data_IF_382827887539
#
_entry.id   IF_382827887539
#
_cell.length_a   1.000
_cell.length_b   1.000
_cell.length_c   1.000
_cell.angle_alpha   90.00
_cell.angle_beta   90.00
_cell.angle_gamma   90.00
#
_symmetry.space_group_name_H-M   'P 1'
#
loop_
_entity.id
_entity.type
_entity.pdbx_description
1 polymer ?
#
# COMPACT_ATOMS: atom_id res chain seq x y z
N UNK A 1 16.96 -3.26 -8.28
CA UNK A 1 16.45 -4.57 -7.66
C UNK A 1 15.08 -3.97 -7.65
N UNK A 2 14.08 -5.19 -8.03
CA UNK A 2 12.80 -4.82 -7.52
C UNK A 2 12.51 -5.05 -6.23
N UNK A 3 11.68 -4.01 -6.01
CA UNK A 3 10.85 -4.45 -4.37
C UNK A 3 9.64 -4.85 -4.72
N UNK A 4 9.57 -6.02 -4.30
CA UNK A 4 7.65 -7.05 -4.63
C UNK A 4 6.99 -6.16 -3.85
N UNK A 5 6.32 -6.90 -3.57
CA UNK A 5 4.69 -6.37 -2.46
C UNK A 5 5.25 -7.04 -1.30
N UNK A 6 5.79 -8.32 -1.08
CA UNK A 6 5.95 -8.58 0.75
C UNK A 6 7.22 -8.01 0.90
N UNK A 7 8.12 -7.48 -0.13
CA UNK A 7 9.51 -6.33 0.55
C UNK A 7 8.84 -5.10 0.96
N UNK A 8 7.61 -4.57 -0.15
CA UNK A 8 7.08 -3.12 0.60
C UNK A 8 6.21 -3.45 1.62
N UNK A 9 5.65 -4.72 1.27
CA UNK A 9 4.56 -4.74 2.77
C UNK A 9 5.47 -4.68 4.33
N UNK A 10 6.73 -5.33 4.15
CA UNK A 10 7.65 -5.60 5.17
C UNK A 10 8.11 -3.93 5.56
N UNK A 11 8.92 -3.04 4.65
CA UNK A 11 9.24 -1.70 4.74
C UNK A 11 8.36 -0.89 4.86
N UNK A 12 6.80 -0.57 4.90
CA UNK A 12 6.19 0.34 5.21
C UNK A 12 5.74 -0.27 6.82
N UNK A 13 5.90 -1.41 7.13
CA UNK A 13 5.62 -2.22 8.53
C UNK A 13 6.42 -1.64 9.52
N UNK A 14 7.68 -1.59 8.83
CA UNK A 14 8.92 -0.97 9.63
C UNK A 14 9.48 0.30 8.65
N UNK A 15 9.20 1.39 9.17
CA UNK A 15 9.48 2.88 8.19
C UNK A 15 10.97 3.03 8.86
N UNK A 16 11.91 3.04 9.50
CA UNK A 16 12.90 2.76 10.50
C UNK A 16 13.53 1.94 9.69
N UNK A 17 13.79 0.94 8.95
CA UNK A 17 14.64 -0.05 8.13
C UNK A 17 14.78 0.50 7.05
N UNK A 18 13.46 0.69 6.28
CA UNK A 18 13.18 1.21 5.11
C UNK A 18 13.93 2.91 4.76
N UNK A 19 14.32 3.14 5.78
CA UNK A 19 14.56 4.70 5.71
C UNK A 19 16.67 4.45 5.63
N UNK A 20 16.51 3.46 6.12
CA UNK A 20 18.22 3.00 6.51
C UNK A 20 18.54 2.33 5.46
N UNK A 21 17.84 1.37 4.93
CA UNK A 21 17.98 0.44 3.64
C UNK A 21 17.99 1.91 2.27
N UNK A 22 17.27 2.44 2.33
CA UNK A 22 17.22 3.56 1.39
C UNK A 22 18.38 4.46 1.32
N UNK A 23 18.95 4.95 2.59
CA UNK A 23 20.18 6.13 2.47
C UNK A 23 21.18 5.15 2.31
N UNK A 24 20.95 3.63 2.55
CA UNK A 24 22.61 3.07 1.92
C UNK A 24 22.40 2.35 0.40
N UNK A 25 21.28 3.29 -0.36
CA UNK A 25 21.39 2.90 -1.58
C UNK A 25 20.61 1.55 -1.95
N UNK A 26 20.21 0.86 -0.89
CA UNK A 26 19.74 -0.62 -0.95
C UNK A 26 18.67 -0.38 -2.74
N UNK A 27 18.03 0.95 -2.66
CA UNK A 27 16.67 0.77 -3.08
C UNK A 27 16.33 2.20 -3.26
N UNK A 28 16.13 2.27 -4.52
CA UNK A 28 15.28 3.68 -4.91
C UNK A 28 13.73 4.22 -5.18
N UNK A 29 13.37 5.69 -4.98
CA UNK A 29 12.04 5.76 -4.94
C UNK A 29 11.57 4.72 -5.69
N UNK A 30 11.72 4.94 -7.04
CA UNK A 30 10.82 4.05 -8.33
C UNK A 30 10.59 3.28 -7.88
N UNK A 31 11.59 2.03 -7.21
CA UNK A 31 11.31 0.62 -6.69
C UNK A 31 10.64 0.57 -5.54
N UNK A 32 10.37 1.56 -4.54
CA UNK A 32 9.87 1.77 -3.38
C UNK A 32 8.20 1.86 -3.92
N UNK A 33 7.53 2.80 -5.00
CA UNK A 33 6.89 3.27 -5.73
C UNK A 33 6.39 1.92 -6.54
N UNK A 34 7.04 1.14 -6.73
CA UNK A 34 6.70 0.07 -7.46
C UNK A 34 6.09 -1.10 -6.65
N UNK A 35 6.91 -1.24 -5.69
CA UNK A 35 6.39 -1.90 -4.70
C UNK A 35 4.88 -1.85 -3.93
N UNK A 36 4.77 -0.52 -3.86
CA UNK A 36 3.73 0.09 -3.23
C UNK A 36 2.73 -0.45 -3.86
N UNK A 37 2.95 0.15 -5.31
CA UNK A 37 1.86 -0.31 -6.63
C UNK A 37 1.43 -1.56 -6.57
N UNK A 38 2.55 -2.30 -6.41
CA UNK A 38 2.09 -4.01 -6.37
C UNK A 38 1.46 -4.56 -5.45
N UNK A 39 1.36 -3.81 -4.13
CA UNK A 39 0.82 -4.24 -2.92
C UNK A 39 -0.62 -3.82 -2.94
N UNK A 40 -0.81 -2.41 -3.38
CA UNK A 40 -2.30 -1.82 -3.48
C UNK A 40 -2.72 -3.16 -4.43
N UNK A 41 -2.52 -3.29 -5.52
CA UNK A 41 -2.93 -3.98 -6.49
C UNK A 41 -3.45 -5.43 -6.01
N UNK A 42 -2.78 -6.07 -4.96
CA UNK A 42 -2.68 -7.53 -4.31
C UNK A 42 -3.89 -7.15 -3.38
N UNK A 43 -4.02 -6.01 -2.80
CA UNK A 43 -4.90 -5.57 -1.55
C UNK A 43 -6.67 -5.10 -2.22
N UNK A 44 -6.39 -5.25 -3.52
CA UNK A 44 -7.66 -4.55 -3.77
C UNK A 44 -8.37 -6.17 -4.36
N UNK A 45 -9.12 -6.24 -3.70
CA UNK A 45 -10.04 -7.78 -3.92
C UNK A 45 -10.41 -7.26 -5.54
N UNK A 46 -10.06 -8.17 -5.60
CA UNK A 46 -10.60 -8.79 -7.70
C UNK A 46 -11.94 -8.78 -7.45
N UNK A 47 -12.79 -7.57 -8.49
CA UNK A 47 -13.94 -7.82 -8.46
C UNK A 47 -14.42 -8.31 -9.77
N UNK A 48 -14.65 -9.84 -9.47
CA UNK A 48 -14.31 -11.07 -10.09
C UNK A 48 -15.52 -12.21 -9.45
N UNK A 49 -16.00 -11.58 -8.97
CA UNK A 49 -16.82 -12.99 -8.09
C UNK A 49 -18.56 -12.42 -8.17
N UNK A 50 -19.19 -13.34 -8.44
CA UNK A 50 -20.90 -13.17 -8.82
C UNK A 50 -21.43 -12.66 -7.33
N UNK A 51 -21.75 -11.98 -7.43
CA UNK A 51 -23.01 -11.47 -5.75
C UNK A 51 -23.82 -12.20 -5.75
N UNK A 52 -23.28 -12.81 -4.51
CA UNK A 52 -24.13 -14.11 -3.87
C UNK A 52 -24.86 -13.12 -2.91
N UNK A 53 -26.22 -12.98 -2.93
CA UNK A 53 -27.66 -12.63 -1.94
C UNK A 53 -26.99 -13.60 -1.11
N UNK A 54 -26.63 -14.00 0.34
CA UNK A 54 -27.09 -14.33 1.39
C UNK A 54 -27.87 -13.74 1.98
N UNK A 55 -28.72 -14.15 2.58
CA UNK A 55 -30.10 -13.73 4.13
C UNK A 55 -29.00 -12.79 5.14
N UNK A 56 -28.80 -11.40 4.54
CA UNK A 56 -28.83 -10.66 5.83
C UNK A 56 -27.20 -11.01 6.54
N UNK A 57 -26.29 -10.50 6.00
CA UNK A 57 -25.44 -9.45 6.53
C UNK A 57 -23.84 -9.85 5.36
N UNK A 58 -23.60 -8.59 4.79
CA UNK A 58 -22.64 -8.51 3.78
C UNK A 58 -21.13 -8.53 4.02
N UNK A 59 -21.23 -9.81 3.70
CA UNK A 59 -19.75 -10.74 4.22
C UNK A 59 -18.28 -9.75 3.48
N UNK A 60 -18.72 -9.21 2.24
CA UNK A 60 -18.01 -7.97 1.29
C UNK A 60 -17.74 -6.72 2.23
N UNK A 61 -18.36 -6.32 3.18
CA UNK A 61 -17.98 -5.06 3.67
C UNK A 61 -16.78 -5.13 4.71
N UNK A 62 -16.61 -6.43 5.69
CA UNK A 62 -15.50 -6.91 6.12
C UNK A 62 -14.30 -6.77 6.18
N UNK A 63 -14.13 -8.12 4.65
CA UNK A 63 -12.72 -7.49 3.93
C UNK A 63 -12.33 -5.79 3.31
N UNK A 64 -13.19 -5.65 2.91
CA UNK A 64 -12.98 -3.55 2.23
C UNK A 64 -13.00 -3.10 3.50
N UNK A 65 -13.41 -2.98 4.65
CA UNK A 65 -13.33 -2.69 5.66
C UNK A 65 -11.48 -2.85 6.29
N UNK A 66 -11.33 -3.85 6.31
CA UNK A 66 -10.24 -4.58 6.82
C UNK A 66 -9.03 -3.96 5.52
N UNK A 67 -9.15 -3.77 4.20
CA UNK A 67 -7.97 -3.27 3.57
C UNK A 67 -8.26 -1.89 3.81
N UNK A 68 -8.90 -0.95 3.37
CA UNK A 68 -8.85 0.59 3.67
C UNK A 68 -8.62 0.93 4.79
N UNK A 69 -8.45 0.27 6.42
CA UNK A 69 -8.36 0.23 7.30
C UNK A 69 -6.45 0.19 7.32
N UNK A 70 -6.13 -1.27 6.49
CA UNK A 70 -4.56 -1.18 6.43
C UNK A 70 -4.36 -0.29 5.58
N UNK A 71 -4.83 0.43 4.45
CA UNK A 71 -4.46 1.55 3.55
C UNK A 71 -4.26 2.97 4.50
N UNK A 72 -5.18 3.03 5.12
CA UNK A 72 -5.39 4.16 5.68
C UNK A 72 -4.52 4.24 7.33
N UNK A 73 -4.23 3.27 8.07
CA UNK A 73 -3.68 3.09 9.47
C UNK A 73 -2.03 2.54 8.84
N UNK A 74 -1.47 2.16 8.28
CA UNK A 74 -0.63 1.78 7.75
C UNK A 74 0.34 2.18 6.41
N UNK A 75 -0.67 2.13 5.68
CA UNK A 75 0.14 2.38 4.27
C UNK A 75 0.24 4.04 4.22
N UNK A 76 -0.15 5.02 4.24
CA UNK A 76 -0.60 6.23 4.15
C UNK A 76 0.57 6.58 5.50
N UNK A 77 0.66 6.47 6.81
CA UNK A 77 1.65 7.07 7.56
C UNK A 77 3.06 6.68 7.28
N UNK A 78 3.06 5.61 6.86
CA UNK A 78 4.87 5.45 6.43
C UNK A 78 4.63 5.80 5.20
N UNK A 79 4.30 6.14 4.02
CA UNK A 79 4.52 6.77 3.07
C UNK A 79 4.96 8.42 3.39
N UNK A 80 3.97 8.71 3.98
CA UNK A 80 4.27 10.11 4.99
C UNK A 80 5.60 10.25 5.50
N UNK A 81 6.05 9.12 6.14
CA UNK A 81 7.40 9.85 6.58
C UNK A 81 8.04 9.13 6.25
N UNK A 82 8.30 8.39 5.35
CA UNK A 82 9.35 8.18 3.79
C UNK A 82 9.94 9.42 3.36
N UNK A 83 8.67 10.12 2.68
CA UNK A 83 8.65 11.39 2.26
C UNK A 83 8.95 12.31 2.66
N UNK A 84 8.97 12.14 3.88
CA UNK A 84 9.86 13.36 4.74
C UNK A 84 11.41 13.12 5.28
N UNK A 85 11.26 12.12 5.22
CA UNK A 85 12.89 11.29 5.93
C UNK A 85 13.70 11.14 4.41
N UNK A 86 13.41 10.88 3.08
CA UNK A 86 13.69 10.79 2.18
C UNK A 86 14.13 12.00 1.18
N UNK A 87 12.99 12.78 1.46
CA UNK A 87 12.95 13.83 0.68
C UNK A 87 12.21 13.12 -1.10
N UNK A 88 11.63 12.53 -0.60
CA UNK A 88 10.79 11.63 -1.84
C UNK A 88 8.99 11.87 -1.88
N UNK A 89 8.86 11.42 -3.10
CA UNK A 89 7.54 11.83 -3.47
C UNK A 89 6.38 10.51 -4.09
N UNK A 90 6.51 9.26 -2.97
CA UNK A 90 5.88 8.38 -2.90
C UNK A 90 4.20 8.40 -3.11
N UNK A 91 3.02 7.85 -3.67
CA UNK A 91 1.96 8.12 -3.17
C UNK A 91 1.16 6.54 -3.85
N UNK A 92 0.04 6.94 -3.21
CA UNK A 92 -0.73 5.65 -3.28
C UNK A 92 -1.77 5.92 -4.47
N UNK A 93 -1.76 5.25 -5.58
CA UNK A 93 -2.79 4.81 -6.95
C UNK A 93 -4.13 5.35 -6.24
N UNK A 94 -4.95 4.94 -5.44
CA UNK A 94 -5.97 5.42 -5.05
C UNK A 94 -6.30 6.79 -4.61
N UNK A 95 -5.70 8.19 -4.01
CA UNK A 95 -5.47 8.80 -3.79
C UNK A 95 -5.42 9.99 -5.32
N UNK A 96 -4.81 9.13 -6.37
CA UNK A 96 -4.84 9.66 -7.89
C UNK A 96 -6.31 9.89 -8.63
N UNK A 97 -7.43 8.66 -7.85
CA UNK A 97 -8.36 8.86 -8.53
C UNK A 97 -9.39 9.84 -7.66
N UNK A 98 -9.22 10.81 -6.83
CA UNK A 98 -9.78 11.45 -6.09
C UNK A 98 -9.73 12.85 -7.02
N UNK A 99 -9.27 13.31 -7.83
CA UNK A 99 -9.42 14.48 -8.41
C UNK A 99 -9.57 14.74 -10.06
N UNK A 100 -10.52 14.13 -10.56
CA UNK A 100 -11.05 14.13 -11.78
C UNK A 100 -12.64 13.94 -11.40
#
# INVERSE_FOLDING_TARGET
>A
MMIDSNAAKKYLKDTSKAILDARNALYTEEEMQSGIDALYNELQPEFKGKFFLVNSYWDESAKRMTVQCYIEGIIKPAIKQLNKELNWDLKIKGDIMKQN
#
